data_IF_359043092548
#
_entry.id   IF_359043092548
#
_cell.length_a   1.000
_cell.length_b   1.000
_cell.length_c   1.000
_cell.angle_alpha   90.00
_cell.angle_beta   90.00
_cell.angle_gamma   90.00
#
_symmetry.space_group_name_H-M   'P 1'
#
loop_
_entity.id
_entity.type
_entity.pdbx_description
1 polymer ?
#
# COMPACT_ATOMS: atom_id res chain seq x y z
N UNK A 1 -4.82 -49.06 30.46
CA UNK A 1 -3.80 -48.72 30.60
C UNK A 1 -3.59 -47.04 29.61
N UNK A 2 -4.36 -45.35 30.06
CA UNK A 2 -4.21 -44.71 29.04
C UNK A 2 -2.52 -44.22 28.35
N UNK A 3 -2.21 -44.60 27.39
CA UNK A 3 -0.99 -44.04 27.14
C UNK A 3 -0.73 -42.77 27.04
N UNK A 4 -0.21 -41.81 28.20
CA UNK A 4 0.29 -40.85 27.96
C UNK A 4 1.05 -40.40 26.44
N UNK A 5 2.11 -41.11 25.90
CA UNK A 5 2.37 -40.97 24.11
C UNK A 5 1.77 -40.14 23.67
N UNK A 6 0.50 -40.16 23.19
CA UNK A 6 -0.52 -39.93 22.38
C UNK A 6 -1.47 -38.14 22.76
N UNK A 7 -0.81 -38.21 24.17
CA UNK A 7 -1.44 -37.08 24.47
C UNK A 7 0.05 -35.64 24.60
N UNK A 8 1.22 -36.13 24.33
CA UNK A 8 2.28 -35.28 24.16
C UNK A 8 2.31 -35.12 22.62
N UNK A 9 2.57 -35.98 21.67
CA UNK A 9 2.95 -36.09 20.13
C UNK A 9 1.45 -35.05 20.13
N UNK A 10 0.59 -35.42 20.48
CA UNK A 10 -1.20 -34.10 20.04
C UNK A 10 -0.53 -32.60 20.83
N UNK A 11 -0.05 -32.57 22.11
CA UNK A 11 0.32 -31.13 22.56
C UNK A 11 1.42 -30.41 21.58
N UNK A 12 2.27 -31.18 21.36
CA UNK A 12 3.21 -30.64 20.54
C UNK A 12 3.46 -30.55 18.99
N UNK A 13 1.63 -31.17 18.37
CA UNK A 13 0.94 -30.73 17.18
C UNK A 13 0.12 -29.22 17.12
N UNK A 14 -0.22 -29.34 18.52
CA UNK A 14 -0.81 -28.26 18.83
C UNK A 14 -0.32 -26.73 18.94
N UNK A 15 1.24 -27.40 19.59
CA UNK A 15 2.16 -25.89 19.82
C UNK A 15 2.73 -25.45 18.77
N UNK A 16 2.87 -26.57 17.86
CA UNK A 16 3.71 -26.48 16.24
C UNK A 16 2.46 -25.69 15.12
N UNK A 17 1.22 -25.89 15.84
CA UNK A 17 0.04 -25.42 14.66
C UNK A 17 0.13 -23.93 15.30
N UNK A 18 0.16 -23.01 16.43
CA UNK A 18 -0.04 -22.52 17.34
C UNK A 18 1.74 -21.25 16.97
N UNK A 19 2.37 -22.24 16.88
CA UNK A 19 3.44 -21.52 16.53
C UNK A 19 3.50 -21.17 14.93
N UNK A 20 3.18 -22.27 14.35
CA UNK A 20 2.83 -22.01 12.87
C UNK A 20 1.87 -20.58 12.13
N UNK A 21 0.94 -21.22 12.95
CA UNK A 21 -0.33 -19.81 12.64
C UNK A 21 0.22 -18.32 13.57
N UNK A 22 1.03 -18.42 14.13
CA UNK A 22 1.88 -17.25 14.88
C UNK A 22 2.37 -16.68 13.56
N UNK A 23 3.13 -17.39 13.09
CA UNK A 23 3.93 -16.96 12.03
C UNK A 23 3.11 -16.97 11.04
N UNK A 24 2.12 -17.15 10.44
CA UNK A 24 1.04 -16.40 9.10
C UNK A 24 0.42 -15.37 9.32
N UNK A 25 0.04 -15.06 10.55
CA UNK A 25 -0.71 -13.88 11.30
C UNK A 25 0.53 -12.65 11.29
N UNK A 26 1.44 -13.20 11.70
CA UNK A 26 2.29 -11.74 11.49
C UNK A 26 3.21 -11.17 10.12
N UNK A 27 3.39 -12.53 9.48
CA UNK A 27 3.30 -12.34 7.79
C UNK A 27 3.08 -11.57 7.18
N UNK A 28 1.35 -11.55 7.69
CA UNK A 28 -0.32 -10.91 6.80
C UNK A 28 0.07 -9.91 7.46
N UNK A 29 0.52 -9.64 8.71
CA UNK A 29 0.19 -8.33 8.79
C UNK A 29 1.43 -7.55 8.53
N UNK A 30 2.80 -8.12 8.53
CA UNK A 30 4.25 -7.64 7.66
C UNK A 30 4.01 -6.91 6.77
N UNK A 31 3.17 -7.87 5.81
CA UNK A 31 2.79 -7.23 4.56
C UNK A 31 1.52 -6.32 4.15
N UNK A 32 0.43 -6.68 4.81
CA UNK A 32 0.04 -5.28 5.41
C UNK A 32 0.43 -3.90 5.72
N UNK A 33 1.12 -4.03 6.19
CA UNK A 33 1.78 -2.41 7.00
C UNK A 33 2.82 -2.18 5.96
N UNK A 34 3.44 -3.05 4.69
CA UNK A 34 4.59 -2.64 4.20
C UNK A 34 3.67 -2.23 2.76
N UNK A 35 2.64 -2.64 2.56
CA UNK A 35 1.37 -2.43 1.31
C UNK A 35 1.02 -1.12 1.92
N UNK A 36 0.37 -0.28 3.24
CA UNK A 36 0.10 0.49 3.33
C UNK A 36 1.39 1.55 3.39
N UNK A 37 2.76 1.25 4.04
CA UNK A 37 3.63 2.27 3.68
C UNK A 37 3.52 2.53 2.25
N UNK A 38 4.08 1.56 1.32
CA UNK A 38 3.92 1.86 -0.25
C UNK A 38 3.07 2.53 -0.79
N UNK A 39 1.66 2.57 -0.16
CA UNK A 39 0.75 3.50 -0.34
C UNK A 39 1.12 5.02 -0.16
N UNK A 40 1.40 4.98 0.91
CA UNK A 40 1.70 6.26 1.89
C UNK A 40 2.76 7.03 0.93
N UNK A 41 3.81 6.20 0.70
CA UNK A 41 5.25 6.80 -0.46
C UNK A 41 4.40 6.76 -1.44
N UNK A 42 3.71 6.40 -2.28
CA UNK A 42 3.29 6.94 -3.37
C UNK A 42 2.54 8.64 -3.56
N UNK A 43 1.97 8.39 -2.40
CA UNK A 43 0.78 9.66 -2.06
C UNK A 43 1.80 10.70 -1.73
N UNK A 44 2.75 10.75 -0.90
CA UNK A 44 3.88 11.67 -0.47
C UNK A 44 4.46 12.03 -1.82
N UNK A 45 4.64 11.05 -3.02
CA UNK A 45 5.81 11.09 -3.99
C UNK A 45 4.67 12.43 -5.37
N UNK A 46 3.14 12.18 -5.14
CA UNK A 46 2.18 12.82 -5.74
C UNK A 46 2.40 14.45 -5.38
N UNK A 47 2.84 14.37 -4.08
CA UNK A 47 2.28 15.78 -3.17
C UNK A 47 3.47 16.64 -3.31
N UNK A 48 4.81 16.13 -3.37
CA UNK A 48 6.51 16.37 -3.76
C UNK A 48 6.63 16.84 -4.95
N UNK A 49 6.24 15.97 -6.13
CA UNK A 49 6.49 16.46 -7.39
C UNK A 49 5.31 17.42 -8.28
N UNK A 50 3.75 17.07 -7.98
CA UNK A 50 2.70 17.40 -8.36
C UNK A 50 2.97 18.66 -9.19
N UNK A 51 3.22 19.59 -8.14
CA UNK A 51 3.02 20.87 -8.62
C UNK A 51 4.76 21.75 -8.42
N UNK A 52 4.99 20.71 -8.47
CA UNK A 52 7.27 20.96 -9.00
C UNK A 52 7.27 22.49 -10.39
N UNK A 53 7.69 23.09 -10.39
CA UNK A 53 7.58 23.88 -11.44
C UNK A 53 9.01 24.21 -11.44
N UNK A 54 10.46 23.62 -11.18
CA UNK A 54 11.62 23.52 -11.83
C UNK A 54 11.85 22.40 -12.60
N UNK A 55 12.11 22.71 -13.93
CA UNK A 55 12.35 22.09 -15.19
C UNK A 55 13.32 20.56 -14.82
N UNK A 56 13.99 20.96 -13.81
CA UNK A 56 14.86 19.87 -13.47
C UNK A 56 14.43 18.37 -13.05
N UNK A 57 12.82 18.60 -12.17
CA UNK A 57 11.84 17.22 -12.21
C UNK A 57 10.42 17.33 -12.83
N UNK A 58 10.68 17.63 -14.06
CA UNK A 58 9.91 17.72 -14.98
C UNK A 58 9.11 15.99 -15.57
N UNK A 59 10.03 14.97 -15.30
CA UNK A 59 9.97 13.79 -15.11
C UNK A 59 9.37 13.30 -14.11
N UNK A 60 9.20 13.86 -13.26
CA UNK A 60 8.90 13.13 -11.81
C UNK A 60 7.47 13.94 -11.75
N UNK A 61 7.47 15.40 -12.00
CA UNK A 61 6.24 15.80 -12.17
C UNK A 61 4.75 15.09 -13.20
N UNK A 62 5.75 14.94 -14.32
CA UNK A 62 4.78 13.83 -15.02
C UNK A 62 4.34 12.69 -14.55
N UNK A 63 4.97 11.97 -13.87
CA UNK A 63 4.73 10.58 -12.92
C UNK A 63 3.96 10.71 -12.02
N UNK A 64 4.08 12.32 -11.56
CA UNK A 64 3.30 12.14 -10.03
C UNK A 64 1.80 12.59 -10.72
N UNK A 65 1.55 13.20 -11.67
CA UNK A 65 0.21 13.62 -12.16
C UNK A 65 -0.50 12.53 -12.90
N UNK A 66 0.66 11.73 -13.37
CA UNK A 66 -0.37 10.10 -13.91
C UNK A 66 -1.02 9.58 -13.10
N UNK A 67 -0.07 9.66 -11.80
CA UNK A 67 -0.09 8.56 -10.15
C UNK A 67 -2.00 9.14 -9.39
N UNK A 68 -1.64 10.75 -9.59
CA UNK A 68 -2.44 11.39 -9.44
C UNK A 68 -4.24 10.82 -9.60
N UNK A 69 -4.09 10.95 -11.09
CA UNK A 69 -5.01 10.25 -11.84
C UNK A 69 -6.02 9.23 -11.37
N UNK A 70 -5.13 8.23 -10.55
CA UNK A 70 -5.18 6.88 -9.94
C UNK A 70 -6.29 6.69 -8.72
N UNK A 71 -6.18 7.97 -8.01
CA UNK A 71 -6.56 8.25 -6.41
C UNK A 71 -7.97 9.21 -7.12
N UNK A 72 -8.20 9.99 -7.87
CA UNK A 72 -9.25 11.35 -8.17
C UNK A 72 -9.91 10.37 -8.88
N UNK A 73 -10.30 9.71 -9.89
CA UNK A 73 -10.50 9.12 -10.96
C UNK A 73 -10.72 9.79 -12.12
N UNK A 74 -10.51 9.77 -13.46
CA UNK A 74 -10.06 9.81 -14.61
C UNK A 74 -11.56 10.63 -15.06
N UNK A 75 -12.82 9.96 -14.85
CA UNK A 75 -14.24 10.02 -15.25
C UNK A 75 -15.21 9.69 -14.54
N UNK A 76 -16.43 10.45 -14.40
CA UNK A 76 -17.41 10.15 -13.38
C UNK A 76 -18.17 9.24 -13.50
N UNK A 77 -17.61 7.82 -14.43
CA UNK A 77 -18.17 6.46 -14.52
C UNK A 77 -17.68 5.18 -14.48
N UNK A 78 -16.01 5.38 -13.70
CA UNK A 78 -15.37 4.68 -13.33
C UNK A 78 -14.76 4.72 -11.93
N UNK A 79 -15.43 3.63 -10.97
CA UNK A 79 -14.78 3.10 -9.67
C UNK A 79 -13.36 3.41 -10.06
N UNK A 80 -12.97 4.41 -8.92
CA UNK A 80 -11.59 5.12 -8.21
C UNK A 80 -11.27 3.55 -8.01
N UNK A 81 -11.62 2.63 -7.58
CA UNK A 81 -10.85 1.19 -7.19
C UNK A 81 -10.57 0.31 -8.00
N UNK A 82 -11.21 0.07 -9.13
CA UNK A 82 -10.81 0.01 -10.25
C UNK A 82 -9.20 -0.09 -10.89
N UNK A 83 -9.29 1.21 -11.10
CA UNK A 83 -7.86 1.81 -11.63
C UNK A 83 -6.77 1.67 -10.20
N UNK A 84 -7.27 1.58 -9.11
CA UNK A 84 -6.42 1.30 -7.95
C UNK A 84 -5.59 -0.05 -8.15
N UNK A 85 -6.93 -0.41 -8.38
CA UNK A 85 -6.82 -2.46 -8.36
C UNK A 85 -5.43 -2.23 -9.59
N UNK A 86 -5.42 -1.97 -11.35
CA UNK A 86 -4.49 -1.86 -12.09
C UNK A 86 -3.01 -1.33 -11.74
N UNK A 87 -3.37 -0.10 -10.29
CA UNK A 87 -1.94 0.20 -9.90
C UNK A 87 -1.06 -0.53 -8.92
N UNK A 88 -2.17 -1.33 -8.28
CA UNK A 88 -1.90 -1.65 -7.01
C UNK A 88 -1.26 -3.62 -7.47
N UNK A 89 -1.07 -4.23 -8.97
CA UNK A 89 -1.43 -5.27 -9.06
C UNK A 89 -0.67 -4.96 -10.10
N UNK A 90 0.06 -4.24 -10.67
CA UNK A 90 1.48 -3.97 -11.76
C UNK A 90 2.81 -4.53 -11.01
N UNK A 91 3.32 -4.97 -11.74
CA UNK A 91 4.88 -5.52 -11.93
C UNK A 91 5.60 -4.30 -12.29
N UNK A 92 6.60 -3.78 -11.43
CA UNK A 92 7.45 -2.70 -12.17
C UNK A 92 8.62 -3.36 -13.22
N UNK A 93 8.87 -4.78 -13.04
CA UNK A 93 10.10 -5.15 -13.64
C UNK A 93 9.07 -5.96 -15.51
N UNK A 94 7.64 -5.61 -15.67
CA UNK A 94 6.95 -5.80 -16.69
C UNK A 94 7.22 -4.45 -17.74
N UNK A 95 8.02 -4.29 -18.67
CA UNK A 95 8.40 -3.07 -19.26
C UNK A 95 7.12 -2.89 -20.14
N UNK A 96 5.95 -3.83 -20.58
CA UNK A 96 4.72 -3.21 -21.25
C UNK A 96 3.63 -2.44 -20.27
N UNK A 97 3.72 -3.18 -19.25
CA UNK A 97 2.65 -2.12 -17.96
C UNK A 97 3.23 -0.78 -17.24
N UNK A 98 2.23 0.06 -18.27
CA UNK A 98 2.20 1.33 -17.70
C UNK A 98 2.21 1.82 -16.51
N UNK A 99 1.27 1.22 -15.33
CA UNK A 99 1.46 1.61 -14.09
C UNK A 99 3.00 0.94 -13.21
N UNK A 100 3.52 -0.26 -14.04
CA UNK A 100 4.76 -0.78 -13.52
C UNK A 100 5.89 0.22 -13.59
N UNK A 101 5.67 0.86 -15.00
CA UNK A 101 6.90 2.03 -15.22
C UNK A 101 6.67 3.11 -14.43
N UNK A 102 5.24 3.34 -13.72
CA UNK A 102 5.02 4.53 -12.44
C UNK A 102 5.40 4.40 -11.27
N UNK A 103 5.48 3.16 -11.02
CA UNK A 103 5.94 2.44 -9.40
C UNK A 103 7.83 2.65 -9.90
N UNK A 104 8.01 2.02 -10.92
CA UNK A 104 9.39 1.85 -11.00
C UNK A 104 9.67 2.95 -10.76
N UNK A 105 9.67 4.65 -11.42
CA UNK A 105 9.61 5.66 -11.15
C UNK A 105 9.85 6.33 -9.53
N UNK A 106 9.02 5.21 -8.80
CA UNK A 106 8.52 6.15 -7.73
C UNK A 106 9.50 5.24 -6.46
N UNK A 107 9.80 4.13 -6.76
CA UNK A 107 10.12 3.43 -5.76
C UNK A 107 11.51 2.74 -6.16
N UNK A 108 12.15 2.17 -7.45
CA UNK A 108 13.53 2.15 -8.19
C UNK A 108 14.46 3.13 -7.75
N UNK A 109 15.50 2.64 -7.55
CA UNK A 109 16.74 3.90 -7.24
C UNK A 109 17.86 3.17 -7.81
N UNK A 110 18.48 4.30 -9.29
CA UNK A 110 19.72 3.92 -10.12
C UNK A 110 19.04 2.27 -10.79
N UNK A 111 17.72 2.34 -10.99
CA UNK A 111 17.19 1.44 -12.01
C UNK A 111 17.41 -0.21 -10.95
N UNK A 112 17.31 -0.28 -10.06
CA UNK A 112 17.45 -1.01 -9.22
C UNK A 112 16.45 -1.19 -7.83
N UNK A 113 15.69 -2.47 -8.26
CA UNK A 113 14.58 -2.91 -7.18
C UNK A 113 15.50 -2.56 -5.94
N UNK A 114 15.08 -1.89 -4.47
CA UNK A 114 15.86 -2.01 -3.21
C UNK A 114 14.70 -3.36 -2.28
N UNK A 115 15.57 -3.49 -1.45
CA UNK A 115 15.40 -4.72 -0.86
C UNK A 115 14.28 -4.35 0.26
N UNK A 116 12.86 -4.58 0.67
CA UNK A 116 11.73 -4.32 1.39
C UNK A 116 10.67 -4.32 0.70
N UNK A 117 10.47 -3.43 -0.55
CA UNK A 117 9.19 -3.43 -1.68
C UNK A 117 8.69 -4.64 -2.02
N UNK A 118 7.34 -4.93 -1.67
CA UNK A 118 6.53 -5.97 -2.24
C UNK A 118 6.03 -5.58 -3.92
N UNK A 119 5.91 -6.31 -4.93
CA UNK A 119 5.66 -5.95 -6.02
C UNK A 119 5.09 -7.60 -6.52
N UNK A 120 3.73 -7.70 -7.07
CA UNK A 120 2.73 -6.67 -7.39
C UNK A 120 2.33 -6.23 -5.32
N UNK A 121 1.84 -5.21 -5.57
CA UNK A 121 1.66 -4.53 -3.82
C UNK A 121 0.59 -5.46 -3.72
N UNK A 122 -0.70 -5.84 -4.38
CA UNK A 122 -1.44 -6.19 -4.06
C UNK A 122 -1.38 -8.22 -4.75
N UNK A 123 -1.79 -8.82 -4.29
CA UNK A 123 -2.23 -10.11 -4.80
C UNK A 123 -3.15 -10.35 -5.80
N UNK A 124 -3.43 -11.17 -6.95
CA UNK A 124 -4.25 -11.92 -7.56
C UNK A 124 -5.86 -11.99 -6.43
N UNK A 125 -5.74 -12.49 -5.46
CA UNK A 125 -6.62 -12.29 -4.67
C UNK A 125 -7.45 -11.41 -4.10
N UNK A 126 -6.38 -10.48 -3.12
CA UNK A 126 -6.55 -9.10 -2.65
C UNK A 126 -7.19 -8.31 -3.82
N UNK A 127 -6.69 -8.29 -5.07
CA UNK A 127 -7.52 -7.25 -6.19
C UNK A 127 -8.40 -8.17 -6.73
N UNK A 128 -9.46 -9.02 -6.03
CA UNK A 128 -10.39 -9.82 -6.14
C UNK A 128 -10.52 -10.21 -8.05
N UNK A 129 -9.30 -10.60 -8.88
CA UNK A 129 -9.32 -10.96 -9.94
C UNK A 129 -9.08 -12.43 -9.65
N UNK A 130 -8.60 -13.58 -9.21
CA UNK A 130 -8.99 -14.80 -8.97
C UNK A 130 -10.15 -15.28 -8.53
N UNK A 131 -11.01 -14.87 -7.43
CA UNK A 131 -12.49 -14.23 -7.31
C UNK A 131 -13.02 -13.41 -6.91
N UNK A 132 -13.77 -13.21 -8.29
CA UNK A 132 -14.64 -11.49 -8.40
C UNK A 132 -15.65 -11.62 -7.35
N UNK A 133 -15.57 -10.57 -6.72
CA UNK A 133 -16.30 -10.10 -5.49
C UNK A 133 -15.89 -10.79 -3.69
N UNK A 134 -14.91 -11.26 -3.92
CA UNK A 134 -14.15 -11.81 -2.68
C UNK A 134 -12.67 -11.09 -2.60
N UNK A 135 -12.60 -10.14 -2.60
CA UNK A 135 -11.21 -9.46 -2.56
C UNK A 135 -11.78 -8.98 -1.54
N UNK A 136 -10.23 -7.54 -1.91
CA UNK A 136 -10.44 -6.22 -0.92
C UNK A 136 -11.33 -5.27 -2.00
N UNK A 137 -12.04 -4.25 -1.48
CA UNK A 137 -12.69 -3.02 -1.17
C UNK A 137 -11.93 -2.29 -1.47
N UNK A 138 -11.23 -1.48 -2.52
CA UNK A 138 -10.42 -0.22 -2.34
C UNK A 138 -11.57 0.82 -2.28
N UNK A 139 -11.53 1.44 -1.27
CA UNK A 139 -12.13 2.86 -1.10
C UNK A 139 -11.17 4.54 -1.07
N UNK A 140 -11.43 5.09 -1.53
CA UNK A 140 -10.44 6.43 -1.29
C UNK A 140 -11.17 7.52 -0.67
N UNK A 141 -10.60 8.05 0.55
CA UNK A 141 -11.09 9.12 1.24
C UNK A 141 -10.26 10.59 1.23
N UNK A 142 -11.09 11.61 0.77
CA UNK A 142 -10.24 12.89 1.08
C UNK A 142 -10.03 13.47 2.05
N UNK A 143 -11.05 12.92 3.18
CA UNK A 143 -11.04 14.40 4.61
C UNK A 143 -9.96 13.37 5.87
N UNK A 144 -9.06 12.47 5.10
CA UNK A 144 -8.88 12.02 6.61
C UNK A 144 -7.71 11.32 6.27
N UNK A 145 -6.20 12.03 6.88
CA UNK A 145 -5.28 11.41 6.97
C UNK A 145 -5.02 10.15 7.26
N UNK A 146 -5.85 9.33 8.27
CA UNK A 146 -5.61 7.91 8.72
C UNK A 146 -6.64 7.40 7.92
N UNK A 147 -6.06 6.22 7.36
CA UNK A 147 -6.71 4.53 6.32
C UNK A 147 -6.77 3.97 7.72
N UNK A 148 -7.79 2.77 7.13
CA UNK A 148 -8.71 1.80 7.95
C UNK A 148 -8.67 0.64 7.16
N UNK A 149 -8.42 -0.65 7.66
CA UNK A 149 -8.84 -2.09 6.86
C UNK A 149 -9.93 -2.08 8.07
N UNK A 150 -10.91 -2.32 7.46
CA UNK A 150 -12.33 -2.63 7.98
C UNK A 150 -13.07 -3.78 7.57
N UNK A 151 -13.59 -4.49 8.36
CA UNK A 151 -14.54 -5.35 8.25
C UNK A 151 -15.46 -5.23 6.75
N UNK A 152 -16.24 -5.81 6.17
CA UNK A 152 -17.24 -6.34 5.48
C UNK A 152 -18.56 -5.76 5.49
N UNK A 153 -19.30 -4.92 5.09
CA UNK A 153 -20.79 -4.34 5.67
C UNK A 153 -21.53 -5.71 5.34
N UNK A 154 -22.93 -5.54 6.33
CA UNK A 154 -23.47 -7.15 6.17
C UNK A 154 -23.81 -7.50 5.13
N UNK A 155 -24.05 -8.53 4.57
CA UNK A 155 -23.91 -8.98 3.45
C UNK A 155 -23.53 -8.65 2.02
N UNK A 156 -21.97 -8.17 2.43
CA UNK A 156 -20.99 -7.83 1.45
C UNK A 156 -20.13 -8.83 1.32
N UNK A 157 -20.35 -9.00 -0.27
CA UNK A 157 -19.37 -10.83 -0.78
C UNK A 157 -17.91 -10.65 -0.40
N UNK A 158 -17.04 -8.95 -0.46
CA UNK A 158 -16.05 -8.53 -0.10
C UNK A 158 -14.93 -9.15 0.73
N UNK A 159 -13.85 -9.39 1.18
CA UNK A 159 -12.64 -10.36 2.68
C UNK A 159 -13.00 -9.05 2.98
N UNK A 160 -12.30 -7.67 3.04
CA UNK A 160 -12.51 -6.63 3.57
C UNK A 160 -12.44 -5.62 2.68
N UNK A 161 -12.62 -4.27 3.31
CA UNK A 161 -12.44 -3.21 2.67
C UNK A 161 -11.06 -2.10 3.60
N UNK A 162 -10.77 -1.63 2.68
CA UNK A 162 -9.31 -1.00 2.42
C UNK A 162 -9.20 0.22 1.99
N UNK A 163 -9.64 1.16 3.31
CA UNK A 163 -9.66 2.81 2.98
C UNK A 163 -8.49 3.33 2.76
N UNK A 164 -7.84 3.81 2.15
CA UNK A 164 -6.57 4.89 1.38
C UNK A 164 -6.89 6.30 1.73
N UNK A 165 -6.20 6.65 2.54
CA UNK A 165 -6.52 8.12 2.81
C UNK A 165 -5.62 9.08 1.74
N UNK A 166 -6.27 9.98 1.16
CA UNK A 166 -6.01 10.77 -0.26
C UNK A 166 -6.77 12.75 0.45
N UNK A 167 -6.30 13.18 1.36
CA UNK A 167 -6.51 14.50 1.68
C UNK A 167 -6.08 15.05 0.61
N UNK A 168 -6.53 16.77 0.56
CA UNK A 168 -5.25 17.77 0.05
C UNK A 168 -4.36 17.59 0.56
N UNK A 169 -3.24 18.06 -0.09
CA UNK A 169 -2.02 18.30 0.32
C UNK A 169 -1.81 19.40 1.14
N UNK A 170 -1.34 19.50 2.42
CA UNK A 170 -0.97 20.51 3.23
C UNK A 170 -0.41 21.71 2.43
N UNK A 171 -0.02 22.85 2.75
CA UNK A 171 0.99 23.79 2.33
C UNK A 171 1.93 22.93 2.59
N UNK A 172 3.06 23.56 2.27
CA UNK A 172 4.59 22.87 1.96
C UNK A 172 5.06 24.28 3.13
N UNK A 173 5.54 23.80 4.21
CA UNK A 173 6.81 24.52 4.73
C UNK A 173 6.93 23.91 6.31
N UNK A 174 7.89 24.27 6.99
CA UNK A 174 8.21 23.94 8.77
C UNK A 174 7.16 23.74 9.71
N UNK A 175 5.87 24.34 9.59
CA UNK A 175 5.28 24.21 10.07
C UNK A 175 4.13 23.15 10.04
N UNK A 176 4.21 22.74 9.13
CA UNK A 176 3.16 21.71 8.58
C UNK A 176 3.98 19.78 8.14
N UNK A 177 4.62 20.45 6.80
CA UNK A 177 5.23 19.05 5.81
C UNK A 177 6.09 19.96 5.34
N UNK A 178 7.52 19.84 4.98
CA UNK A 178 8.54 20.63 4.53
C UNK A 178 9.05 19.19 3.34
N UNK A 179 9.67 20.05 2.18
CA UNK A 179 10.01 19.18 0.98
C UNK A 179 11.03 17.74 1.12
N UNK A 180 11.89 18.01 2.11
CA UNK A 180 12.59 16.89 2.82
C UNK A 180 12.44 16.09 3.02
N UNK A 181 11.14 16.19 4.16
CA UNK A 181 10.48 15.12 4.93
C UNK A 181 9.97 14.59 3.76
N UNK A 182 9.45 14.86 3.05
CA UNK A 182 8.34 13.99 1.57
C UNK A 182 9.47 13.15 1.01
N UNK A 183 10.77 13.78 0.91
CA UNK A 183 11.92 12.92 0.16
C UNK A 183 12.22 12.30 0.71
N UNK A 184 12.83 12.14 2.38
CA UNK A 184 12.78 11.12 3.23
C UNK A 184 11.98 9.62 3.48
N UNK A 185 10.88 10.83 3.75
CA UNK A 185 9.74 9.45 3.69
C UNK A 185 9.52 8.47 2.40
N UNK A 186 9.65 9.17 1.07
CA UNK A 186 9.61 8.77 -0.36
C UNK A 186 10.79 7.12 -0.23
N UNK A 187 12.47 7.80 0.06
CA UNK A 187 13.30 6.88 0.61
C UNK A 187 13.33 6.04 1.29
N UNK A 188 12.65 6.15 2.02
CA UNK A 188 12.68 5.49 3.21
C UNK A 188 12.39 3.90 3.40
N UNK A 189 13.49 2.96 3.23
CA UNK A 189 12.87 1.38 2.97
C UNK A 189 13.30 0.56 4.10
N UNK A 190 13.50 1.35 5.73
CA UNK A 190 13.77 1.06 6.62
C UNK A 190 12.79 -0.19 6.77
N UNK A 191 13.05 -1.28 7.03
CA UNK A 191 11.93 -2.82 7.94
C UNK A 191 11.22 -1.98 9.45
N UNK A 192 11.91 -1.56 9.85
CA UNK A 192 11.19 -0.97 11.31
C UNK A 192 10.23 -0.28 11.38
N UNK A 193 10.36 1.01 10.00
CA UNK A 193 9.40 1.96 10.79
C UNK A 193 8.52 1.78 9.18
N UNK A 194 7.28 1.52 9.32
CA UNK A 194 6.16 1.29 8.82
C UNK A 194 5.33 2.90 8.51
N UNK A 195 5.21 3.22 9.69
CA UNK A 195 4.45 4.77 9.43
C UNK A 195 5.43 6.06 9.49
N UNK A 196 4.42 6.83 8.39
CA UNK A 196 5.46 8.37 9.07
C UNK A 196 5.53 8.85 9.81
N UNK A 197 6.73 9.74 10.37
CA UNK A 197 6.53 10.31 11.80
C UNK A 197 5.72 11.31 11.44
N UNK A 198 5.63 11.97 10.19
CA UNK A 198 5.11 13.12 9.85
C UNK A 198 3.49 13.38 9.94
N UNK A 199 2.47 13.64 11.04
CA UNK A 199 1.16 13.17 10.85
C UNK A 199 0.34 13.99 9.67
N UNK A 200 0.98 14.78 8.88
CA UNK A 200 0.32 15.07 7.87
C UNK A 200 0.87 14.39 6.46
N UNK A 201 1.67 13.15 6.35
CA UNK A 201 1.89 12.24 5.45
C UNK A 201 1.03 11.38 5.48
N UNK A 202 -0.14 10.71 4.50
CA UNK A 202 -1.15 9.99 5.03
C UNK A 202 -0.89 8.32 5.41
N UNK A 203 -1.32 7.39 5.83
CA UNK A 203 -0.99 6.14 6.45
C UNK A 203 -2.37 5.73 6.40
N UNK A 204 -1.95 4.17 5.90
CA UNK A 204 -3.12 3.17 6.48
C UNK A 204 -2.45 1.91 6.83
N UNK A 205 -3.22 1.43 7.76
CA UNK A 205 -2.92 0.23 8.70
C UNK A 205 -2.57 0.30 10.28
N UNK A 206 -2.26 2.26 10.55
CA UNK A 206 -1.92 2.12 11.58
C UNK A 206 -2.82 1.57 12.75
#
# INVERSE_FOLDING_TARGET
>A
MFGTRNLCSKAQEIKKLEIEQESVAQKFLLRLYQQGKQISQIIAYIWRWADENDYAYEAQKIVANKLKSYFVGLEQNAPIGNSIKLLFGANPDDPSSTEGQLLRAVFYVNNAKPEGYIFPMFDEFELSISDPGHGYLFEVTPNDFSGALMDPQANAPEFMKFIIPYPPRPVLGNATLDKETLEEWIKNIDSNEFFAANPYIPTTCC
#
